data_IF_032425570848
#
_entry.id   IF_032425570848
#
_cell.length_a   1.000
_cell.length_b   1.000
_cell.length_c   1.000
_cell.angle_alpha   90.00
_cell.angle_beta   90.00
_cell.angle_gamma   90.00
#
_symmetry.space_group_name_H-M   'P 1'
#
loop_
_entity.id
_entity.type
_entity.pdbx_description
1 polymer ?
#
# COMPACT_ATOMS: atom_id res chain seq x y z
N UNK A 1 20.59 11.88 -31.96
CA UNK A 1 19.89 11.40 -30.74
C UNK A 1 18.99 12.27 -30.78
N UNK A 2 17.67 12.08 -31.57
CA UNK A 2 16.18 12.48 -30.82
C UNK A 2 15.96 12.35 -29.25
N UNK A 3 15.85 12.97 -28.56
CA UNK A 3 15.73 13.40 -27.08
C UNK A 3 14.12 12.84 -27.49
N UNK A 4 13.76 11.10 -26.86
CA UNK A 4 12.82 11.06 -26.90
C UNK A 4 11.60 11.60 -25.65
N UNK A 5 10.56 12.14 -26.04
CA UNK A 5 10.01 13.14 -25.10
C UNK A 5 10.07 12.39 -23.83
N UNK A 6 10.69 12.79 -22.62
CA UNK A 6 10.42 12.31 -21.27
C UNK A 6 9.01 12.56 -20.93
N UNK A 7 8.26 11.42 -20.36
CA UNK A 7 7.03 10.86 -19.62
C UNK A 7 6.70 11.78 -18.94
N UNK A 8 5.38 12.24 -18.70
CA UNK A 8 5.42 13.42 -17.50
C UNK A 8 4.28 12.48 -16.71
N UNK A 9 4.85 12.82 -15.74
CA UNK A 9 4.11 11.90 -14.47
C UNK A 9 3.06 13.01 -14.21
N UNK A 10 1.97 12.46 -14.21
CA UNK A 10 1.01 12.97 -14.08
C UNK A 10 0.54 13.35 -12.54
N UNK A 11 -0.10 14.10 -11.97
CA UNK A 11 -0.51 14.54 -10.42
C UNK A 11 -1.92 14.67 -10.23
N UNK A 12 -2.18 14.17 -9.22
CA UNK A 12 -3.56 13.80 -8.69
C UNK A 12 -4.14 14.85 -8.73
N UNK A 13 -4.97 15.22 -8.98
CA UNK A 13 -6.80 16.20 -8.64
C UNK A 13 -7.43 15.83 -7.40
N UNK A 14 -7.17 14.80 -6.96
CA UNK A 14 -8.40 14.60 -5.76
C UNK A 14 -7.82 13.35 -4.90
N UNK A 15 -7.96 12.90 -4.21
CA UNK A 15 -7.85 11.35 -3.70
C UNK A 15 -8.47 10.40 -3.95
N UNK A 16 -9.37 10.30 -5.35
CA UNK A 16 -10.39 9.25 -5.50
C UNK A 16 -9.03 8.19 -6.40
N UNK A 17 -9.54 7.21 -6.00
CA UNK A 17 -8.76 5.59 -7.00
C UNK A 17 -8.28 5.74 -8.42
N UNK A 18 -8.93 6.66 -9.09
CA UNK A 18 -8.40 6.50 -11.04
C UNK A 18 -7.40 7.68 -10.46
N UNK A 19 -7.73 8.64 -9.44
CA UNK A 19 -6.42 10.03 -10.02
C UNK A 19 -4.66 9.26 -9.45
N UNK A 20 -5.10 8.49 -8.21
CA UNK A 20 -4.21 7.58 -7.43
C UNK A 20 -3.30 6.96 -8.19
N UNK A 21 -4.36 6.15 -8.90
CA UNK A 21 -3.80 4.67 -10.03
C UNK A 21 -2.88 6.07 -10.97
N UNK A 22 -3.63 6.45 -11.67
CA UNK A 22 -3.33 7.24 -12.63
C UNK A 22 -1.25 7.91 -12.66
N UNK A 23 -1.35 8.51 -11.51
CA UNK A 23 -0.17 9.26 -10.89
C UNK A 23 0.45 8.31 -10.82
N UNK A 24 0.18 6.85 -9.89
CA UNK A 24 1.24 5.60 -9.96
C UNK A 24 1.52 5.02 -11.13
N UNK A 25 0.91 4.73 -11.95
CA UNK A 25 1.27 4.56 -13.18
C UNK A 25 1.83 5.02 -14.37
N UNK A 26 1.58 6.09 -14.29
CA UNK A 26 2.49 7.52 -15.12
C UNK A 26 4.36 7.23 -14.37
N UNK A 27 4.37 7.91 -13.07
CA UNK A 27 5.55 6.92 -12.00
C UNK A 27 6.13 6.13 -13.27
N UNK A 28 5.37 4.59 -12.51
CA UNK A 28 6.26 3.41 -12.48
C UNK A 28 6.30 3.73 -14.09
N UNK A 29 6.20 4.14 -14.95
CA UNK A 29 6.36 4.29 -16.21
C UNK A 29 7.30 4.48 -16.95
N UNK A 30 7.23 5.62 -16.31
CA UNK A 30 8.97 7.62 -16.61
C UNK A 30 9.79 6.48 -15.88
N UNK A 31 10.19 5.24 -14.61
CA UNK A 31 10.75 4.81 -13.78
C UNK A 31 11.10 3.94 -14.96
N UNK A 32 10.68 2.81 -15.50
CA UNK A 32 10.67 1.94 -16.15
C UNK A 32 11.51 2.60 -18.01
N UNK A 33 10.60 3.71 -18.38
CA UNK A 33 11.33 4.07 -19.37
C UNK A 33 12.82 4.55 -19.12
N UNK A 34 13.45 5.14 -17.82
CA UNK A 34 14.62 6.04 -17.55
C UNK A 34 15.58 4.74 -17.18
N UNK A 35 15.14 3.40 -16.52
CA UNK A 35 16.22 2.12 -16.56
C UNK A 35 16.09 1.75 -17.79
N UNK A 36 15.27 1.46 -18.55
CA UNK A 36 15.55 0.53 -19.90
C UNK A 36 16.78 1.24 -20.71
N UNK A 37 16.65 3.06 -20.70
CA UNK A 37 17.14 3.91 -21.66
C UNK A 37 18.96 3.72 -20.83
N UNK A 38 19.06 3.74 -19.67
CA UNK A 38 20.25 3.55 -19.01
C UNK A 38 20.85 2.19 -19.19
N UNK A 39 19.93 0.92 -19.06
CA UNK A 39 20.28 0.12 -19.37
C UNK A 39 20.89 -0.66 -20.34
N UNK A 40 20.17 0.00 -21.94
CA UNK A 40 20.30 -0.23 -23.50
C UNK A 40 21.11 0.39 -23.34
N UNK A 41 21.70 1.67 -22.80
CA UNK A 41 23.01 2.32 -23.42
C UNK A 41 23.94 1.96 -22.55
N UNK A 42 24.10 1.34 -21.83
CA UNK A 42 25.25 0.38 -21.11
C UNK A 42 25.35 -1.10 -21.99
N UNK A 43 24.48 -1.73 -21.41
CA UNK A 43 24.18 -2.94 -21.95
C UNK A 43 24.52 -3.46 -23.50
N UNK A 44 23.50 -2.60 -24.09
CA UNK A 44 24.24 -2.88 -25.96
C UNK A 44 25.99 -2.68 -26.10
N UNK A 45 26.36 -1.46 -25.44
CA UNK A 45 27.71 -1.61 -26.04
C UNK A 45 28.75 -2.75 -25.41
N UNK A 46 28.52 -3.76 -23.59
CA UNK A 46 28.81 -4.28 -23.59
C UNK A 46 28.87 -5.87 -23.93
N UNK A 47 27.22 -6.10 -23.96
CA UNK A 47 26.86 -7.47 -24.49
C UNK A 47 26.08 -7.68 -25.95
N UNK A 48 26.27 -6.79 -26.82
CA UNK A 48 25.51 -6.20 -28.10
C UNK A 48 24.07 -5.84 -27.78
N UNK A 49 23.57 -5.70 -29.01
CA UNK A 49 22.21 -5.03 -28.47
C UNK A 49 20.52 -6.01 -29.07
N UNK A 50 21.22 -7.17 -28.50
CA UNK A 50 20.60 -8.52 -28.42
C UNK A 50 20.65 -8.81 -27.18
N UNK A 51 21.27 -8.35 -25.99
CA UNK A 51 21.16 -8.47 -24.74
C UNK A 51 19.86 -9.78 -24.08
N UNK A 52 18.96 -8.31 -24.27
CA UNK A 52 17.45 -8.60 -23.59
C UNK A 52 16.68 -9.70 -24.45
N UNK A 53 16.98 -9.76 -25.55
CA UNK A 53 16.58 -11.38 -25.78
C UNK A 53 17.02 -12.62 -25.37
N UNK A 54 18.47 -12.33 -25.59
CA UNK A 54 19.08 -13.21 -24.49
C UNK A 54 18.76 -13.83 -23.14
N UNK A 55 18.99 -12.68 -22.62
CA UNK A 55 18.44 -12.81 -21.15
C UNK A 55 17.06 -13.10 -21.10
N UNK A 56 15.78 -12.80 -21.41
CA UNK A 56 14.65 -13.50 -22.00
C UNK A 56 14.64 -15.14 -21.97
N UNK A 57 15.11 -15.29 -23.25
CA UNK A 57 15.23 -16.97 -23.38
C UNK A 57 15.91 -17.50 -22.48
N UNK A 58 16.55 -17.26 -21.76
CA UNK A 58 18.02 -17.78 -20.51
C UNK A 58 16.93 -17.82 -19.51
N UNK A 59 16.04 -16.82 -18.91
CA UNK A 59 15.38 -17.10 -17.67
C UNK A 59 14.16 -17.83 -18.00
N UNK A 60 13.35 -17.79 -19.35
CA UNK A 60 12.33 -18.56 -19.56
C UNK A 60 13.13 -20.00 -19.31
N UNK A 61 14.17 -20.57 -20.01
CA UNK A 61 14.32 -22.04 -20.08
C UNK A 61 14.93 -22.76 -18.08
N UNK A 62 14.98 -21.30 -17.64
CA UNK A 62 14.97 -22.05 -16.20
C UNK A 62 13.98 -21.45 -15.44
N UNK A 63 12.73 -21.22 -15.89
CA UNK A 63 10.94 -21.04 -15.37
C UNK A 63 11.39 -19.93 -14.69
N UNK A 64 12.29 -19.22 -14.46
CA UNK A 64 12.52 -17.67 -13.66
C UNK A 64 11.15 -17.06 -13.87
N UNK A 65 10.57 -16.61 -12.95
CA UNK A 65 9.35 -15.19 -12.63
C UNK A 65 9.73 -14.31 -13.02
N UNK A 66 9.85 -12.52 -13.74
CA UNK A 66 8.45 -13.04 -14.28
C UNK A 66 8.37 -13.26 -16.00
N UNK A 67 9.36 -14.31 -16.20
CA UNK A 67 9.89 -13.91 -17.55
C UNK A 67 9.03 -15.13 -18.46
N UNK A 68 7.74 -15.85 -17.91
CA UNK A 68 6.90 -17.13 -18.22
C UNK A 68 5.59 -15.96 -19.08
N UNK A 69 5.66 -14.75 -19.02
CA UNK A 69 4.88 -13.97 -20.03
C UNK A 69 5.01 -14.58 -21.37
N UNK A 70 3.87 -13.92 -22.46
CA UNK A 70 3.96 -14.12 -23.66
C UNK A 70 4.61 -12.73 -24.05
N UNK A 71 4.53 -11.41 -23.92
CA UNK A 71 5.21 -10.20 -23.65
C UNK A 71 6.29 -9.72 -23.23
N UNK A 72 7.11 -9.79 -23.31
CA UNK A 72 8.50 -9.05 -22.45
C UNK A 72 8.97 -7.55 -22.70
N UNK A 73 8.68 -6.90 -22.29
CA UNK A 73 9.20 -5.32 -23.00
C UNK A 73 10.45 -5.10 -21.62
N UNK A 74 11.47 -4.15 -22.65
CA UNK A 74 12.94 -3.85 -21.99
C UNK A 74 12.25 -2.86 -20.75
N UNK A 75 11.30 -2.39 -20.83
CA UNK A 75 11.00 -0.89 -19.84
C UNK A 75 9.81 -1.31 -19.03
N UNK A 76 9.62 -3.18 -19.00
CA UNK A 76 8.83 -3.62 -17.88
C UNK A 76 9.93 -3.45 -16.29
N UNK A 77 9.05 -2.72 -15.77
CA UNK A 77 10.27 -2.82 -14.25
C UNK A 77 9.76 -3.98 -13.31
N UNK A 78 9.19 -4.48 -13.92
CA UNK A 78 8.47 -6.11 -13.08
C UNK A 78 9.82 -6.80 -13.67
N UNK A 79 9.95 -6.90 -14.53
CA UNK A 79 11.36 -7.42 -15.68
C UNK A 79 12.64 -7.20 -14.98
N UNK A 80 12.81 -5.78 -14.97
CA UNK A 80 13.84 -5.25 -14.96
C UNK A 80 14.18 -5.09 -13.39
N UNK A 81 13.55 -4.78 -12.33
CA UNK A 81 13.69 -5.20 -10.79
C UNK A 81 13.51 -6.12 -10.62
N UNK A 82 12.68 -6.98 -10.87
CA UNK A 82 12.80 -8.59 -10.13
C UNK A 82 13.87 -9.46 -10.90
N UNK A 83 14.69 -9.43 -12.26
CA UNK A 83 15.51 -10.07 -12.63
C UNK A 83 16.86 -9.65 -11.58
N UNK A 84 17.01 -7.83 -11.22
CA UNK A 84 17.92 -7.23 -10.44
C UNK A 84 18.15 -7.91 -8.97
N UNK A 85 17.00 -7.76 -8.43
CA UNK A 85 16.61 -7.85 -7.11
C UNK A 85 17.12 -9.37 -6.58
N UNK A 86 16.29 -10.41 -8.03
CA UNK A 86 16.77 -11.73 -7.27
C UNK A 86 17.61 -12.76 -8.03
N UNK A 87 17.93 -12.33 -8.83
CA UNK A 87 19.31 -12.78 -9.89
C UNK A 87 20.71 -12.43 -10.01
N UNK A 88 21.60 -13.29 -9.09
CA UNK A 88 23.39 -12.68 -9.11
C UNK A 88 23.42 -12.99 -10.27
N UNK A 89 23.44 -13.40 -11.17
CA UNK A 89 23.81 -13.08 -12.60
C UNK A 89 22.96 -12.24 -13.40
N UNK A 90 21.97 -11.42 -13.07
CA UNK A 90 21.13 -10.37 -13.54
C UNK A 90 22.53 -9.37 -14.27
N UNK A 91 22.37 -9.22 -15.56
CA UNK A 91 22.53 -8.26 -16.62
C UNK A 91 22.75 -6.48 -16.15
N UNK A 92 21.64 -6.36 -15.14
CA UNK A 92 21.14 -5.25 -14.61
C UNK A 92 22.05 -4.33 -13.61
N UNK A 93 23.17 -5.68 -12.45
CA UNK A 93 23.73 -5.22 -11.63
C UNK A 93 25.17 -4.62 -12.17
N UNK A 94 25.64 -4.71 -14.09
CA UNK A 94 26.58 -4.07 -14.67
C UNK A 94 26.11 -2.72 -14.62
N UNK A 95 24.74 -2.44 -14.50
CA UNK A 95 24.73 -1.19 -15.08
C UNK A 95 23.96 -0.42 -13.50
N UNK A 96 23.14 -0.80 -12.77
CA UNK A 96 22.94 -0.79 -11.34
C UNK A 96 24.29 -0.45 -10.38
N UNK A 97 24.15 0.07 -9.29
CA UNK A 97 24.87 -0.04 -8.49
C UNK A 97 25.17 -1.06 -7.93
N UNK A 98 24.24 -2.11 -7.44
CA UNK A 98 24.18 -3.19 -7.02
C UNK A 98 24.43 -3.63 -5.43
N UNK A 99 24.11 -2.12 -4.70
CA UNK A 99 24.20 -1.99 -3.56
C UNK A 99 23.01 -2.60 -2.88
N UNK A 100 23.82 -3.24 -1.28
CA UNK A 100 22.80 -4.13 -0.41
C UNK A 100 21.02 -2.98 -0.63
N UNK A 101 21.63 -1.93 0.04
CA UNK A 101 20.71 -0.58 -0.14
C UNK A 101 19.85 -0.44 -1.31
N UNK A 102 19.89 -0.27 -2.76
CA UNK A 102 19.38 -0.43 -3.96
C UNK A 102 18.65 -1.88 -4.14
N UNK A 103 19.52 -2.74 -3.56
CA UNK A 103 18.63 -4.11 -3.68
C UNK A 103 17.60 -4.13 -2.95
N UNK A 104 17.73 -3.74 -1.71
CA UNK A 104 16.58 -3.60 -1.00
C UNK A 104 15.42 -2.98 -1.42
N UNK A 105 15.91 -1.34 -1.97
CA UNK A 105 14.59 -0.20 -2.56
C UNK A 105 13.80 -1.40 -4.08
N UNK A 106 14.85 -1.78 -4.23
CA UNK A 106 13.77 -2.54 -5.84
C UNK A 106 13.20 -3.66 -5.27
N UNK A 107 13.50 -4.70 -3.85
CA UNK A 107 12.80 -5.22 -4.14
C UNK A 107 11.15 -5.07 -3.15
N UNK A 108 11.34 -3.79 -2.28
CA UNK A 108 10.25 -2.71 -2.03
C UNK A 108 9.31 -2.65 -3.07
N UNK A 109 10.04 -1.71 -4.18
CA UNK A 109 9.33 -1.25 -4.80
C UNK A 109 8.47 -2.02 -5.92
N UNK A 110 9.08 -3.37 -6.42
CA UNK A 110 8.37 -4.31 -6.89
C UNK A 110 7.14 -5.14 -6.11
N UNK A 111 7.51 -5.56 -4.81
CA UNK A 111 6.80 -5.86 -3.79
C UNK A 111 5.55 -4.74 -3.77
N UNK A 112 5.80 -3.75 -3.32
CA UNK A 112 4.62 -2.81 -3.27
C UNK A 112 3.21 -2.41 -4.87
N UNK A 113 3.80 -2.84 -5.90
CA UNK A 113 3.57 -2.70 -7.06
C UNK A 113 2.81 -4.54 -7.45
N UNK A 114 3.16 -5.57 -6.48
CA UNK A 114 2.51 -6.71 -6.77
C UNK A 114 1.12 -6.21 -5.47
N UNK A 115 1.42 -5.74 -4.74
CA UNK A 115 0.20 -5.75 -3.13
C UNK A 115 -0.88 -4.89 -4.17
N UNK A 116 -0.52 -4.09 -4.70
CA UNK A 116 -1.94 -2.87 -5.15
C UNK A 116 -2.13 -3.27 -6.56
N UNK A 117 -1.68 -4.46 -7.30
CA UNK A 117 -2.13 -4.78 -8.57
C UNK A 117 -3.22 -5.97 -7.97
N UNK A 118 -2.46 -6.69 -6.99
CA UNK A 118 -3.72 -8.08 -7.00
C UNK A 118 -4.19 -7.21 -5.48
N UNK A 119 -4.15 -6.22 -4.90
CA UNK A 119 -5.20 -5.97 -3.59
C UNK A 119 -6.89 -5.47 -4.03
N UNK A 120 -7.21 -6.16 -3.29
CA UNK A 120 -8.84 -6.27 -2.93
C UNK A 120 -9.38 -4.73 -2.26
N UNK A 121 -8.02 -3.62 -1.97
CA UNK A 121 -8.93 -2.74 -1.28
C UNK A 121 -7.59 -1.47 -2.16
N UNK A 122 -8.20 -0.93 -2.69
CA UNK A 122 -8.21 0.78 -2.92
C UNK A 122 -6.69 1.12 -2.09
N UNK A 123 -5.35 1.69 -3.27
CA UNK A 123 -4.33 2.08 -2.42
C UNK A 123 -4.70 3.55 -1.84
N UNK A 124 -4.44 4.66 -1.03
CA UNK A 124 -4.63 6.11 -0.41
C UNK A 124 -3.82 6.79 -0.85
N UNK A 125 -4.05 7.96 -0.88
CA UNK A 125 -2.89 9.21 -1.12
C UNK A 125 -1.81 8.70 -0.15
N UNK A 126 -2.08 8.60 1.16
CA UNK A 126 -0.51 8.25 1.76
C UNK A 126 0.36 6.98 1.31
N UNK A 127 -0.32 6.11 0.92
CA UNK A 127 0.16 5.17 0.37
C UNK A 127 1.14 4.90 -0.92
N UNK A 128 0.47 6.04 -1.54
CA UNK A 128 1.08 6.67 -3.13
C UNK A 128 2.02 7.39 -2.63
N UNK A 129 2.39 8.44 -1.56
CA UNK A 129 3.20 9.40 -1.33
C UNK A 129 4.22 8.49 -0.70
N UNK A 130 4.02 7.29 -0.10
CA UNK A 130 5.46 6.13 0.50
C UNK A 130 5.84 5.98 -0.07
N UNK A 131 4.83 5.16 -1.53
CA UNK A 131 5.81 4.70 -2.86
C UNK A 131 6.64 5.35 -3.30
N UNK A 132 6.00 7.03 -3.46
CA UNK A 132 6.75 8.56 -4.58
C UNK A 132 7.99 8.04 -3.49
N UNK A 133 8.34 8.12 -2.23
CA UNK A 133 9.14 8.78 -1.40
C UNK A 133 10.25 7.21 -2.22
N UNK A 134 10.03 6.14 -1.95
CA UNK A 134 10.93 4.64 -2.32
C UNK A 134 11.43 4.69 -3.86
N UNK A 135 10.67 5.42 -4.72
CA UNK A 135 11.37 5.61 -6.17
C UNK A 135 11.98 6.66 -6.33
N UNK A 136 11.94 7.83 -5.20
CA UNK A 136 13.06 9.28 -4.82
C UNK A 136 14.16 8.41 -4.68
N UNK A 137 14.30 7.87 -3.03
CA UNK A 137 15.62 6.92 -2.36
C UNK A 137 16.08 5.83 -3.75
N UNK A 138 15.32 5.39 -4.14
CA UNK A 138 15.82 4.56 -5.26
C UNK A 138 16.90 5.42 -6.48
N UNK A 139 15.76 5.83 -7.10
CA UNK A 139 16.59 7.13 -7.80
C UNK A 139 17.89 7.76 -7.69
N UNK A 140 17.93 8.27 -6.12
CA UNK A 140 19.29 8.90 -5.68
C UNK A 140 20.02 8.04 -5.55
N UNK A 141 20.10 6.53 -5.32
CA UNK A 141 21.25 5.55 -5.14
C UNK A 141 21.80 4.75 -6.49
N UNK A 142 20.49 4.95 -7.61
CA UNK A 142 21.21 4.70 -8.50
C UNK A 142 21.40 6.01 -9.93
N UNK A 143 21.44 7.17 -9.37
CA UNK A 143 21.82 8.50 -10.23
C UNK A 143 20.72 8.95 -10.93
N UNK A 144 19.57 8.43 -11.20
CA UNK A 144 18.62 8.81 -11.92
C UNK A 144 18.00 9.75 -11.11
N UNK A 145 17.39 10.73 -12.56
CA UNK A 145 16.51 11.92 -13.21
C UNK A 145 15.62 11.75 -12.83
N UNK A 146 14.58 10.45 -12.84
CA UNK A 146 13.30 10.45 -11.84
C UNK A 146 13.02 10.66 -10.63
N UNK A 147 14.21 11.00 -9.51
CA UNK A 147 14.13 11.28 -8.36
C UNK A 147 14.13 12.60 -8.29
N UNK A 148 14.23 13.54 -9.17
CA UNK A 148 14.15 14.76 -9.17
C UNK A 148 12.52 14.92 -9.62
N UNK A 149 12.16 14.30 -10.48
CA UNK A 149 11.47 14.41 -11.10
C UNK A 149 9.98 13.79 -10.54
N UNK A 150 10.18 12.76 -9.21
CA UNK A 150 9.05 12.56 -8.45
C UNK A 150 9.04 13.89 -7.56
N UNK A 151 9.45 14.74 -6.89
CA UNK A 151 9.29 14.88 -5.93
C UNK A 151 7.78 16.08 -6.02
N UNK A 152 7.68 16.78 -7.00
CA UNK A 152 6.38 17.60 -7.37
C UNK A 152 5.38 16.34 -6.87
N UNK A 153 5.06 15.06 -7.29
CA UNK A 153 4.19 14.33 -7.10
C UNK A 153 3.97 13.96 -5.30
N UNK A 154 5.30 14.18 -4.80
CA UNK A 154 4.97 13.46 -3.21
C UNK A 154 4.87 14.81 -2.90
N UNK A 155 4.95 16.01 -3.21
CA UNK A 155 4.30 17.37 -2.30
C UNK A 155 2.72 17.24 -3.21
N UNK A 156 2.18 17.34 -4.11
CA UNK A 156 1.62 16.99 -4.32
C UNK A 156 0.16 16.30 -3.12
N UNK A 157 0.81 15.53 -3.27
CA UNK A 157 0.01 14.08 -2.30
C UNK A 157 0.04 14.56 -0.63
N UNK A 158 1.19 14.83 0.08
CA UNK A 158 1.07 15.83 1.24
C UNK A 158 0.22 17.14 1.20
N UNK A 159 -0.08 17.72 0.54
CA UNK A 159 -0.79 18.82 0.50
C UNK A 159 -2.61 18.33 0.11
N UNK A 160 -2.82 16.90 -0.63
CA UNK A 160 -3.96 16.37 -0.85
C UNK A 160 -4.15 15.88 0.73
N UNK A 161 -3.22 14.86 1.25
CA UNK A 161 -3.34 14.50 2.66
C UNK A 161 -3.77 15.53 3.80
N UNK A 162 -3.65 16.63 3.99
CA UNK A 162 -3.59 17.80 4.82
C UNK A 162 -4.92 18.50 4.52
N UNK A 163 -5.39 18.50 3.18
CA UNK A 163 -6.12 19.74 2.66
C UNK A 163 -5.97 20.88 2.11
N UNK A 164 -4.54 21.10 2.23
CA UNK A 164 -3.73 22.12 1.26
C UNK A 164 -4.23 22.31 -0.05
N UNK A 165 -4.66 21.43 -0.89
CA UNK A 165 -4.97 21.08 -1.75
C UNK A 165 -6.34 20.62 -2.21
N UNK A 166 -7.37 21.74 -2.78
CA UNK A 166 -8.42 21.51 -3.72
C UNK A 166 -8.38 21.23 -4.68
N UNK A 167 -8.13 20.24 -5.80
CA UNK A 167 -7.92 20.05 -7.00
C UNK A 167 -8.68 21.59 -8.39
N UNK A 168 -8.96 21.25 -9.14
CA UNK A 168 -9.92 21.97 -9.61
C UNK A 168 -11.39 21.39 -9.64
N UNK A 169 -11.66 22.47 -9.49
CA UNK A 169 -13.22 22.16 -9.37
C UNK A 169 -13.75 21.73 -10.68
N UNK A 170 -14.56 20.52 -10.48
CA UNK A 170 -15.41 19.52 -11.60
C UNK A 170 -16.60 21.12 -11.46
N UNK A 171 -16.48 21.54 -12.40
CA UNK A 171 -16.90 22.45 -13.05
C UNK A 171 -18.91 21.27 -12.80
N UNK A 172 -19.64 22.16 -11.84
CA UNK A 172 -21.24 21.12 -11.61
C UNK A 172 -21.47 20.76 -13.33
N UNK A 173 -21.38 19.73 -13.79
CA UNK A 173 -22.26 19.28 -14.60
C UNK A 173 -24.16 19.90 -14.64
N UNK A 174 -24.26 21.01 -15.17
CA UNK A 174 -25.71 21.11 -14.89
C UNK A 174 -26.49 19.99 -15.28
N UNK A 175 -27.41 19.74 -14.18
CA UNK A 175 -28.19 18.79 -14.51
C UNK A 175 -29.34 19.49 -15.68
N UNK A 176 -29.14 19.05 -16.40
CA UNK A 176 -30.63 19.07 -17.40
C UNK A 176 -31.58 19.26 -16.65
N UNK A 177 -31.94 20.13 -16.65
CA UNK A 177 -33.63 20.67 -16.42
C UNK A 177 -34.84 19.39 -17.18
N UNK A 178 -34.93 18.56 -16.90
CA UNK A 178 -35.81 17.48 -17.20
C UNK A 178 -37.24 18.55 -17.16
N UNK A 179 -37.68 18.88 -18.45
CA UNK A 179 -38.71 19.07 -18.51
C UNK A 179 -40.08 18.42 -18.44
N UNK A 180 -41.13 19.14 -17.73
CA UNK A 180 -42.31 18.61 -17.37
C UNK A 180 -42.50 16.87 -17.48
N UNK A 181 -42.86 16.05 -16.52
CA UNK A 181 -43.38 15.14 -16.67
C UNK A 181 -44.74 15.36 -16.18
N UNK A 182 -46.24 15.21 -16.39
CA UNK A 182 -47.73 14.94 -16.20
C UNK A 182 -47.69 14.74 -14.69
N UNK A 183 -49.16 15.15 -13.94
CA UNK A 183 -48.54 14.38 -12.36
C UNK A 183 -49.00 13.42 -12.21
N UNK A 184 -48.57 12.60 -11.54
CA UNK A 184 -48.91 11.10 -11.24
C UNK A 184 -50.08 10.99 -10.06
N UNK A 185 -50.72 9.96 -10.34
CA UNK A 185 -52.02 9.73 -10.09
C UNK A 185 -51.67 9.30 -8.04
N UNK A 186 -52.33 9.64 -6.54
CA UNK A 186 -51.97 9.44 -5.24
C UNK A 186 -51.00 8.18 -4.83
N UNK A 187 -50.47 8.21 -4.31
CA UNK A 187 -49.22 7.30 -3.76
C UNK A 187 -50.07 6.53 -2.75
N UNK A 188 -50.62 5.21 -3.04
CA UNK A 188 -50.65 4.42 -1.86
C UNK A 188 -49.86 5.01 -0.13
N UNK A 189 -50.63 4.42 0.97
CA UNK A 189 -49.89 4.65 1.86
C UNK A 189 -48.63 4.23 2.04
N UNK A 190 -47.55 4.70 2.39
CA UNK A 190 -46.32 4.42 2.51
C UNK A 190 -46.57 2.93 4.12
N UNK A 191 -46.02 2.07 3.47
CA UNK A 191 -45.97 0.72 4.38
C UNK A 191 -44.42 0.64 4.36
N UNK A 192 -44.03 1.53 5.88
CA UNK A 192 -42.99 1.37 6.23
C UNK A 192 -41.89 -0.15 6.06
N UNK A 193 -40.82 0.26 4.71
CA UNK A 193 -40.17 -1.02 4.45
C UNK A 193 -39.64 -0.97 5.23
N UNK A 194 -39.03 -2.53 5.96
CA UNK A 194 -38.42 -2.93 6.37
C UNK A 194 -36.74 -2.20 6.49
N UNK A 195 -36.04 -1.25 8.05
CA UNK A 195 -34.84 -0.81 7.45
C UNK A 195 -34.16 -1.51 6.89
N UNK A 196 -33.23 -1.18 5.38
CA UNK A 196 -32.85 -2.40 4.78
C UNK A 196 -31.06 -2.33 5.93
N UNK A 197 -30.96 -3.76 6.38
CA UNK A 197 -29.55 -3.75 7.34
C UNK A 197 -28.35 -2.92 6.61
N UNK A 198 -27.45 -2.32 7.51
CA UNK A 198 -26.85 -1.53 7.05
C UNK A 198 -25.57 -2.13 6.42
N UNK A 199 -25.00 -1.82 5.43
CA UNK A 199 -24.04 -2.57 4.84
C UNK A 199 -22.78 -2.80 5.25
N UNK A 200 -22.56 -3.60 4.75
CA UNK A 200 -21.38 -4.78 5.93
C UNK A 200 -20.20 -3.83 6.11
N UNK A 201 -19.60 -3.75 6.83
CA UNK A 201 -18.01 -3.14 7.03
C UNK A 201 -16.91 -3.23 6.48
N UNK A 202 -16.21 -2.59 6.08
CA UNK A 202 -14.83 -3.26 5.25
C UNK A 202 -14.14 -3.70 6.28
N UNK A 203 -13.03 -4.28 5.87
CA UNK A 203 -12.13 -5.04 7.06
C UNK A 203 -11.37 -4.55 7.51
N UNK A 204 -10.22 -4.58 8.73
CA UNK A 204 -9.64 -3.90 9.43
C UNK A 204 -8.84 -3.26 8.75
N UNK A 205 -8.44 -2.00 8.49
CA UNK A 205 -7.59 -1.24 7.72
C UNK A 205 -8.50 -0.33 6.32
N UNK A 206 -9.78 -1.11 5.83
CA UNK A 206 -9.87 -0.43 5.03
C UNK A 206 -11.03 0.88 5.16
N UNK A 207 -11.17 1.53 4.32
CA UNK A 207 -12.19 2.58 4.16
C UNK A 207 -13.78 2.68 5.08
N UNK A 208 -13.29 3.21 5.76
CA UNK A 208 -14.57 3.74 6.41
C UNK A 208 -16.29 3.86 6.12
N UNK A 209 -17.04 2.95 5.57
CA UNK A 209 -18.21 2.88 5.14
C UNK A 209 -19.52 3.01 6.18
N UNK A 210 -20.43 4.38 5.82
CA UNK A 210 -21.60 4.66 6.72
C UNK A 210 -21.09 6.08 7.64
N UNK A 211 -21.96 6.43 8.37
CA UNK A 211 -22.18 7.57 8.89
C UNK A 211 -21.01 7.41 10.44
N UNK A 212 -19.98 8.67 10.21
CA UNK A 212 -19.00 8.89 11.11
C UNK A 212 -19.90 9.76 12.37
N UNK A 213 -19.99 8.99 13.63
CA UNK A 213 -20.64 9.48 14.98
C UNK A 213 -20.06 10.53 15.18
N UNK A 214 -20.63 11.98 16.16
CA UNK A 214 -20.39 12.82 16.52
C UNK A 214 -18.94 12.39 17.79
N UNK A 215 -19.04 11.52 18.52
CA UNK A 215 -18.20 11.31 19.94
C UNK A 215 -16.97 10.78 19.23
N UNK A 216 -16.00 11.32 20.15
CA UNK A 216 -14.75 10.96 20.05
C UNK A 216 -14.23 10.81 20.91
N UNK A 217 -13.14 9.76 21.01
CA UNK A 217 -12.53 8.58 21.71
C UNK A 217 -10.98 9.02 22.30
N UNK A 218 -9.86 9.53 22.92
CA UNK A 218 -9.24 9.85 23.11
C UNK A 218 -8.20 9.03 23.94
N UNK A 219 -6.51 8.50 23.29
CA UNK A 219 -5.89 7.81 24.24
C UNK A 219 -4.90 8.62 25.17
N UNK A 220 -4.85 8.18 25.88
CA UNK A 220 -4.33 8.75 27.40
C UNK A 220 -2.97 8.36 26.99
N UNK A 221 -1.74 9.23 27.29
CA UNK A 221 -0.10 9.16 28.05
C UNK A 221 -0.26 7.52 28.32
N UNK A 222 -0.83 7.00 29.10
CA UNK A 222 -0.73 5.17 30.08
C UNK A 222 -1.28 4.43 28.97
N UNK A 223 -1.94 4.89 27.97
CA UNK A 223 -2.38 3.82 26.62
C UNK A 223 -3.88 3.71 26.97
N UNK A 224 -4.79 3.62 28.12
CA UNK A 224 -6.10 3.86 28.24
C UNK A 224 -6.57 5.23 27.41
N UNK A 225 -8.09 4.38 27.04
CA UNK A 225 -8.99 5.34 25.74
C UNK A 225 -9.82 5.62 26.53
N UNK A 226 -10.41 7.30 26.77
CA UNK A 226 -11.17 7.72 27.55
C UNK A 226 -12.27 8.51 26.68
N UNK A 227 -13.86 8.63 26.77
CA UNK A 227 -14.48 9.88 26.66
C UNK A 227 -14.06 11.26 26.85
N UNK A 228 -14.86 12.27 26.12
CA UNK A 228 -14.84 13.63 26.68
C UNK A 228 -14.65 13.81 28.49
N UNK A 229 -15.26 13.00 28.93
CA UNK A 229 -15.29 13.48 30.02
C UNK A 229 -14.05 12.69 31.27
N UNK A 230 -13.58 12.05 30.60
CA UNK A 230 -12.42 11.55 31.33
C UNK A 230 -12.34 9.69 31.69
N UNK A 231 -13.35 8.91 31.14
CA UNK A 231 -13.90 8.16 31.73
C UNK A 231 -13.17 6.97 30.61
N UNK A 232 -12.97 6.05 31.39
CA UNK A 232 -11.96 4.44 30.78
C UNK A 232 -13.53 3.82 30.04
N UNK A 233 -13.08 3.63 28.63
CA UNK A 233 -14.03 3.07 28.11
C UNK A 233 -13.37 1.54 28.51
N UNK A 234 -12.36 0.85 28.72
CA UNK A 234 -12.31 -0.33 28.79
C UNK A 234 -13.26 -1.51 29.31
N UNK A 235 -14.11 -1.07 30.06
CA UNK A 235 -15.35 -1.80 30.50
C UNK A 235 -16.24 -2.09 29.19
N UNK A 236 -16.04 -1.73 28.41
CA UNK A 236 -16.85 -1.98 26.49
C UNK A 236 -16.43 -2.87 26.56
N UNK A 237 -14.71 -2.81 26.41
CA UNK A 237 -14.36 -3.94 25.55
C UNK A 237 -14.02 -5.27 25.74
N UNK A 238 -14.61 -5.91 25.07
CA UNK A 238 -14.30 -7.93 25.07
C UNK A 238 -12.79 -8.27 25.05
N UNK A 239 -12.13 -8.55 26.11
CA UNK A 239 -11.21 -9.71 25.79
C UNK A 239 -9.50 -8.02 26.80
N UNK A 240 -8.23 -8.19 26.21
CA UNK A 240 -7.86 -7.91 26.67
C UNK A 240 -7.88 -5.86 26.07
N UNK A 241 -8.53 -4.94 26.80
CA UNK A 241 -8.51 -3.63 26.53
C UNK A 241 -7.30 -3.19 26.28
N UNK A 242 -6.28 -3.30 26.88
CA UNK A 242 -4.63 -2.69 26.61
C UNK A 242 -4.21 -3.72 24.71
N UNK A 243 -4.34 -4.29 24.79
CA UNK A 243 -4.10 -5.33 23.60
C UNK A 243 -4.61 -4.17 22.60
N UNK A 244 -5.69 -3.90 22.42
CA UNK A 244 -7.34 -3.47 21.44
C UNK A 244 -7.02 -2.19 21.38
N UNK A 245 -6.44 -1.35 22.21
CA UNK A 245 -6.69 0.00 22.22
C UNK A 245 -4.65 -0.29 22.13
N UNK A 246 -3.98 -0.49 22.49
CA UNK A 246 -2.74 -0.93 21.30
C UNK A 246 -2.77 -1.03 19.45
N UNK A 247 -3.72 -1.54 19.92
CA UNK A 247 -4.10 -2.10 17.81
C UNK A 247 -4.90 -1.25 17.12
N UNK A 248 -5.55 -0.50 17.92
CA UNK A 248 -6.38 0.55 17.17
C UNK A 248 -5.63 1.82 16.86
N UNK A 249 -4.64 2.23 17.97
CA UNK A 249 -3.98 3.46 17.61
C UNK A 249 -2.38 2.73 17.46
N UNK A 250 -1.76 1.81 16.88
CA UNK A 250 -0.94 1.56 16.01
C UNK A 250 -0.63 2.21 14.98
N UNK A 251 -1.92 2.30 14.28
CA UNK A 251 -1.88 3.53 12.87
C UNK A 251 -2.10 5.18 12.81
N UNK A 252 -1.91 5.59 14.46
CA UNK A 252 -1.56 6.65 14.63
C UNK A 252 -2.74 7.90 13.96
N UNK A 253 -3.71 7.32 14.54
CA UNK A 253 -5.24 7.92 14.06
C UNK A 253 -4.66 9.64 14.19
N UNK A 254 -5.63 10.41 13.87
CA UNK A 254 -5.34 11.69 13.68
C UNK A 254 -5.52 11.85 14.86
N UNK A 255 -5.39 13.14 16.05
CA UNK A 255 -5.20 13.71 16.94
C UNK A 255 -5.24 12.26 18.30
N UNK A 256 -4.64 11.57 17.69
CA UNK A 256 -4.62 10.24 19.30
C UNK A 256 -5.97 10.16 19.10
N UNK A 257 -7.35 10.61 18.61
CA UNK A 257 -8.89 10.00 18.58
C UNK A 257 -9.68 9.02 17.75
N UNK A 258 -10.44 8.52 18.38
CA UNK A 258 -11.00 7.09 17.22
C UNK A 258 -12.47 7.33 18.42
N UNK A 259 -13.48 7.09 16.82
CA UNK A 259 -14.86 6.30 17.32
C UNK A 259 -15.51 5.47 17.33
N UNK A 260 -16.48 5.82 18.01
CA UNK A 260 -17.45 3.72 18.33
C UNK A 260 -18.77 4.15 17.71
N UNK A 261 -18.84 2.86 16.44
CA UNK A 261 -20.46 3.38 16.23
C UNK A 261 -21.14 2.29 16.75
N UNK A 262 -22.23 2.27 16.60
CA UNK A 262 -23.22 1.28 17.25
C UNK A 262 -23.04 0.40 17.14
N UNK A 263 -22.69 -0.42 16.39
CA UNK A 263 -22.17 -1.93 16.09
C UNK A 263 -20.80 -2.39 16.74
N UNK A 264 -20.40 -1.21 17.60
CA UNK A 264 -19.24 -1.58 18.20
C UNK A 264 -17.98 -1.58 16.97
N UNK A 265 -17.89 -1.03 16.09
CA UNK A 265 -16.84 -0.74 14.82
C UNK A 265 -16.27 0.58 15.42
N UNK A 266 -14.94 0.02 15.46
CA UNK A 266 -14.00 1.20 15.93
C UNK A 266 -13.14 2.17 14.56
N UNK A 267 -13.62 3.53 14.47
CA UNK A 267 -12.81 4.08 13.24
C UNK A 267 -11.82 5.20 13.78
N UNK A 268 -11.02 5.84 13.17
CA UNK A 268 -10.08 6.83 12.98
C UNK A 268 -9.96 7.43 11.79
N UNK A 269 -9.56 8.64 11.59
CA UNK A 269 -8.78 9.47 10.22
C UNK A 269 -6.94 8.56 10.43
N UNK A 270 -6.56 8.29 9.29
CA UNK A 270 -5.19 8.01 9.11
C UNK A 270 -5.12 8.25 7.72
N UNK A 271 -3.81 9.07 7.87
CA UNK A 271 -3.78 9.64 6.60
C UNK A 271 -4.89 10.52 6.08
N UNK A 272 -5.56 11.21 6.58
CA UNK A 272 -6.49 11.92 6.31
C UNK A 272 -7.73 11.20 5.79
N UNK A 273 -7.70 9.76 6.00
CA UNK A 273 -8.71 9.51 5.39
C UNK A 273 -9.70 8.08 6.77
N UNK A 274 -10.60 8.41 6.56
CA UNK A 274 -11.51 7.80 7.87
C UNK A 274 -11.13 5.96 7.39
N UNK A 275 -10.83 5.56 8.95
CA UNK A 275 -10.95 4.23 8.32
C UNK A 275 -11.16 2.95 9.49
N UNK A 276 -11.67 1.89 9.48
CA UNK A 276 -11.94 0.68 10.34
C UNK A 276 -10.30 0.66 11.06
N UNK A 277 -10.62 0.94 12.60
CA UNK A 277 -9.25 0.35 13.05
C UNK A 277 -9.53 -0.88 13.86
N UNK A 278 -10.91 -1.38 14.57
CA UNK A 278 -10.86 -2.35 14.83
C UNK A 278 -12.83 -2.41 15.66
N UNK A 279 -12.49 -3.28 16.62
CA UNK A 279 -13.78 -3.77 17.31
C UNK A 279 -13.88 -3.64 18.60
N UNK A 280 -14.58 -3.16 19.48
CA UNK A 280 -14.96 -3.04 20.87
C UNK A 280 -15.51 -4.88 20.82
N UNK A 281 -16.26 -5.40 20.42
CA UNK A 281 -16.79 -6.63 20.98
C UNK A 281 -15.54 -7.63 19.40
N UNK A 282 -15.15 -9.12 19.49
CA UNK A 282 -14.69 -10.01 18.96
C UNK A 282 -13.99 -9.41 17.48
N UNK A 283 -13.20 -9.38 16.95
CA UNK A 283 -13.01 -9.08 15.49
C UNK A 283 -13.45 -10.32 14.60
N UNK A 284 -14.40 -9.73 13.31
CA UNK A 284 -14.72 -10.59 12.45
C UNK A 284 -13.59 -11.14 12.19
N UNK A 285 -13.88 -13.32 12.10
CA UNK A 285 -12.90 -14.12 11.00
C UNK A 285 -13.12 -13.68 9.73
N UNK A 286 -11.57 -12.78 8.99
CA UNK A 286 -11.38 -12.40 7.90
C UNK A 286 -10.24 -13.13 7.50
N UNK A 287 -10.46 -14.17 6.19
CA UNK A 287 -9.22 -14.55 5.50
C UNK A 287 -7.89 -14.12 5.25
N UNK A 288 -8.05 -12.40 5.49
CA UNK A 288 -7.09 -11.84 4.52
C UNK A 288 -5.72 -11.10 5.89
N UNK A 289 -5.88 -9.96 5.68
CA UNK A 289 -4.75 -9.36 6.78
C UNK A 289 -5.79 -8.17 7.32
N UNK A 290 -5.26 -8.50 8.58
CA UNK A 290 -6.14 -6.86 9.75
C UNK A 290 -4.99 -6.04 9.49
N UNK A 291 -5.83 -5.09 9.68
CA UNK A 291 -4.92 -3.56 9.93
C UNK A 291 -4.07 -2.98 9.28
N UNK A 292 -3.03 -2.26 9.24
CA UNK A 292 -2.04 -1.65 8.42
C UNK A 292 -0.81 -2.00 8.17
N UNK A 293 0.01 -1.91 7.31
CA UNK A 293 1.06 -2.76 7.35
C UNK A 293 2.05 -1.31 7.85
N UNK A 294 2.88 -2.46 8.32
CA UNK A 294 4.22 -1.90 9.36
C UNK A 294 4.69 -1.13 7.81
N UNK A 295 6.12 0.06 8.12
CA UNK A 295 6.97 0.20 7.30
C UNK A 295 7.69 -0.72 7.04
N UNK A 296 8.56 -2.21 7.98
CA UNK A 296 9.27 -2.58 7.48
C UNK A 296 9.24 -3.80 6.77
N UNK A 297 9.79 -3.84 6.23
CA UNK A 297 9.87 -5.54 5.28
C UNK A 297 10.80 -6.20 5.73
N UNK A 298 10.53 -7.92 5.24
CA UNK A 298 11.37 -8.87 5.73
C UNK A 298 11.59 -9.67 4.38
N UNK A 299 12.09 -10.84 4.26
CA UNK A 299 12.67 -11.54 3.29
C UNK A 299 13.07 -12.76 4.53
N UNK A 300 12.66 -13.99 3.90
CA UNK A 300 13.05 -15.12 3.60
C UNK A 300 14.45 -15.57 3.52
N UNK A 301 15.25 -15.79 4.23
CA UNK A 301 16.46 -16.35 4.18
C UNK A 301 17.03 -17.44 4.61
N UNK A 302 17.69 -18.99 4.01
CA UNK A 302 17.95 -19.76 4.99
C UNK A 302 16.79 -19.96 5.56
N UNK A 303 15.59 -20.12 5.51
CA UNK A 303 14.61 -20.49 6.68
C UNK A 303 14.72 -19.15 7.42
N UNK A 304 14.66 -18.04 7.54
CA UNK A 304 14.71 -17.52 8.93
C UNK A 304 14.24 -15.82 7.94
N UNK A 305 13.82 -14.99 9.12
CA UNK A 305 12.88 -14.26 8.28
C UNK A 305 14.08 -13.06 8.71
N UNK A 306 14.19 -12.05 7.61
CA UNK A 306 15.46 -11.33 7.65
C UNK A 306 14.60 -9.82 7.55
N UNK A 307 14.82 -8.83 8.48
CA UNK A 307 14.47 -7.58 8.27
C UNK A 307 15.27 -6.95 7.63
N UNK A 308 14.84 -6.38 6.37
CA UNK A 308 15.82 -5.92 4.98
C UNK A 308 16.56 -4.72 5.55
N UNK A 309 15.94 -3.72 5.98
CA UNK A 309 16.83 -2.58 6.23
C UNK A 309 17.43 -2.66 7.24
N UNK A 310 17.79 -3.54 8.45
CA UNK A 310 18.18 -3.84 9.80
C UNK A 310 19.20 -4.92 9.49
N UNK A 311 18.57 -5.91 8.80
CA UNK A 311 19.44 -7.12 9.00
C UNK A 311 19.51 -8.49 9.53
N UNK A 312 18.62 -7.56 10.91
CA UNK A 312 18.05 -8.24 11.85
C UNK A 312 17.40 -9.24 12.32
N UNK A 313 17.54 -10.14 11.99
CA UNK A 313 16.70 -11.74 11.72
C UNK A 313 16.23 -12.53 13.05
N UNK A 314 14.91 -12.89 12.80
CA UNK A 314 13.87 -13.23 13.56
C UNK A 314 13.33 -15.24 13.24
N UNK A 315 12.79 -15.37 14.05
CA UNK A 315 12.53 -16.85 13.74
C UNK A 315 11.34 -16.88 12.98
N UNK A 316 11.06 -18.11 12.36
CA UNK A 316 9.46 -18.27 11.92
C UNK A 316 8.44 -18.88 12.54
N UNK A 317 7.10 -18.63 12.73
CA UNK A 317 6.69 -19.37 13.86
C UNK A 317 5.76 -20.48 13.22
N UNK A 318 7.29 -21.53 12.94
CA UNK A 318 6.88 -22.71 12.82
C UNK A 318 6.45 -22.98 11.38
N UNK A 319 6.02 -22.04 10.26
CA UNK A 319 5.50 -22.26 9.32
C UNK A 319 6.94 -22.04 8.43
N UNK A 320 6.60 -23.41 7.25
CA UNK A 320 7.95 -23.52 6.22
C UNK A 320 7.30 -22.35 5.06
N UNK A 321 8.17 -21.04 4.58
CA UNK A 321 7.96 -20.23 3.68
C UNK A 321 9.61 -20.27 2.82
N UNK A 322 9.21 -20.79 1.55
CA UNK A 322 10.11 -20.18 0.09
C UNK A 322 11.14 -19.54 0.50
N UNK A 323 12.42 -19.69 0.25
CA UNK A 323 13.85 -18.93 0.60
C UNK A 323 13.61 -17.27 -0.39
N UNK A 324 13.81 -16.13 -0.51
CA UNK A 324 13.60 -15.26 -1.49
C UNK A 324 12.33 -14.80 -1.14
N UNK A 325 11.57 -15.25 -0.21
CA UNK A 325 9.67 -14.52 -0.34
C UNK A 325 9.83 -12.99 0.75
N UNK A 326 9.24 -12.32 0.28
CA UNK A 326 8.98 -10.57 0.65
C UNK A 326 7.73 -11.30 1.19
N UNK A 327 8.04 -10.41 2.91
CA UNK A 327 7.15 -10.11 3.87
C UNK A 327 6.89 -9.41 4.52
N UNK A 328 5.83 -8.81 4.56
CA UNK A 328 5.30 -7.44 5.15
C UNK A 328 4.25 -8.20 6.77
N UNK A 329 4.52 -7.44 7.76
CA UNK A 329 3.82 -7.40 9.10
C UNK A 329 2.53 -6.22 8.60
N UNK A 330 1.22 -6.32 9.71
CA UNK A 330 0.66 -5.38 9.85
C UNK A 330 0.37 -4.99 11.42
N UNK A 331 -0.04 -3.80 11.50
CA UNK A 331 -0.08 -3.81 13.16
C UNK A 331 -1.12 -4.69 14.11
N UNK A 332 -1.70 -5.45 13.49
CA UNK A 332 -2.20 -6.71 14.45
C UNK A 332 -1.31 -8.11 13.86
N UNK A 333 -0.10 -7.85 14.00
CA UNK A 333 0.48 -8.95 13.82
C UNK A 333 0.08 -9.99 12.47
N UNK A 334 -0.86 -9.62 12.20
CA UNK A 334 -0.72 -10.68 10.66
C UNK A 334 0.52 -10.65 9.38
N UNK A 335 1.27 -11.83 9.81
CA UNK A 335 2.30 -11.90 8.99
C UNK A 335 1.97 -12.47 7.30
N UNK A 336 2.63 -11.39 6.10
CA UNK A 336 1.91 -11.53 4.86
C UNK A 336 3.02 -11.91 3.91
N UNK A 337 2.75 -12.56 2.83
CA UNK A 337 3.65 -13.00 1.94
C UNK A 337 3.09 -12.63 0.95
N UNK A 338 4.15 -12.08 0.42
CA UNK A 338 4.06 -11.31 -1.35
C UNK A 338 4.88 -11.62 -2.09
N UNK A 339 3.95 -12.40 -3.41
CA UNK A 339 4.66 -13.03 -4.59
C UNK A 339 4.47 -12.36 -5.73
N UNK A 340 4.80 -12.97 -7.01
CA UNK A 340 4.11 -12.98 -8.48
C UNK A 340 2.67 -13.22 -8.47
N UNK A 341 2.03 -14.19 -7.80
CA UNK A 341 0.57 -14.27 -7.63
C UNK A 341 -0.25 -13.50 -6.67
N UNK A 342 0.47 -13.16 -5.67
CA UNK A 342 -0.72 -12.52 -5.18
C UNK A 342 -0.06 -11.71 -3.26
N UNK A 343 -0.97 -11.45 -2.83
CA UNK A 343 -0.53 -11.57 -1.28
C UNK A 343 -1.56 -12.83 -0.27
N UNK A 344 -0.48 -13.22 0.99
CA UNK A 344 -1.36 -14.54 1.44
C UNK A 344 -1.22 -14.17 3.01
N UNK A 345 -2.17 -14.12 4.35
CA UNK A 345 -1.69 -14.47 4.95
C UNK A 345 -0.90 -16.04 5.59
N UNK A 346 0.12 -15.75 6.03
CA UNK A 346 0.81 -16.94 6.43
C UNK A 346 0.70 -17.10 7.77
N UNK A 347 0.62 -16.58 8.80
CA UNK A 347 0.85 -16.82 10.34
C UNK A 347 0.50 -15.53 10.79
N UNK A 348 0.24 -15.24 11.86
CA UNK A 348 0.29 -14.49 13.05
C UNK A 348 1.16 -14.47 14.01
N UNK A 349 1.29 -13.36 14.20
CA UNK A 349 2.83 -13.11 15.26
C UNK A 349 2.54 -12.15 16.48
N UNK A 350 2.60 -12.44 17.81
CA UNK A 350 2.81 -11.90 18.87
C UNK A 350 3.49 -10.33 18.39
N UNK A 351 2.93 -9.03 18.19
CA UNK A 351 3.23 -7.51 18.17
C UNK A 351 4.28 -7.62 19.05
N UNK A 352 4.47 -7.91 20.36
CA UNK A 352 5.27 -7.11 21.39
C UNK A 352 6.33 -7.87 21.39
N UNK A 353 6.34 -9.35 20.95
CA UNK A 353 7.38 -10.55 20.60
C UNK A 353 8.31 -9.95 19.24
N UNK A 354 7.90 -10.08 18.65
CA UNK A 354 8.32 -9.79 17.12
C UNK A 354 8.94 -8.27 16.73
N UNK A 355 8.38 -7.25 17.40
CA UNK A 355 8.46 -5.60 16.70
C UNK A 355 8.68 -4.85 18.22
N UNK A 356 9.89 -5.63 19.31
CA UNK A 356 9.68 -4.68 20.05
C UNK A 356 10.04 -3.28 19.51
N UNK A 357 9.08 -2.30 19.92
CA UNK A 357 9.16 -0.38 19.44
C UNK A 357 9.19 -0.30 18.06
N UNK A 358 8.94 -1.55 16.85
CA UNK A 358 8.08 -1.24 15.74
C UNK A 358 6.85 -1.15 15.96
N UNK A 359 5.75 -1.08 17.07
CA UNK A 359 4.37 -1.03 16.91
C UNK A 359 3.64 -0.05 17.85
N UNK A 360 4.52 0.75 18.37
CA UNK A 360 4.16 1.90 19.97
C UNK A 360 3.78 3.07 19.18
#
# INVERSE_FOLDING_TARGET
MMSEAIRPIELPESRSYGELMKSFFTLWRSLGDELADVASSTLDLIRGPRWFDDLVARRKAQKAPPFQGWRQDPRDLSIILGDYAREHDSPYRQVLTGTAASTAAAKKLQSTRNIWVHATEDPTAGDLRDFVKLVIEFGKLEGLAIAGRAVPLGKRLERLITGQYQGARSIPTVSETRADAPPAPPAPPETEAPLAAPPPRPRIGGLWIGDIPAERYTRTRFGDVVDATGNSIAARVTGDATERFRAWFAAHPLDNRVWIAEDGAVGGYVSGDARLLGWTSADPEDEWARGFYTPHWYEVVDGRVVDIDSMATRELPGVAIPDGTILRVTTYGDLIAIDDSGNGRVAVVSPATWFPGHLG
#
